data_IF_920953533688
#
_entry.id   IF_920953533688
#
_cell.length_a   1.000
_cell.length_b   1.000
_cell.length_c   1.000
_cell.angle_alpha   90.00
_cell.angle_beta   90.00
_cell.angle_gamma   90.00
#
_symmetry.space_group_name_H-M   'P 1'
#
loop_
_entity.id
_entity.type
_entity.pdbx_description
1 polymer ?
#
# COMPACT_ATOMS: atom_id res chain seq x y z
N UNK A 1 -26.44 6.54 -6.79
CA UNK A 1 -25.80 7.70 -6.48
C UNK A 1 -26.35 8.84 -6.73
N UNK A 2 -26.24 9.48 -5.91
CA UNK A 2 -26.95 10.95 -6.12
C UNK A 2 -25.78 12.03 -7.16
N UNK A 3 -26.38 13.30 -7.77
CA UNK A 3 -25.51 13.81 -8.52
C UNK A 3 -24.26 14.50 -7.57
N UNK A 4 -24.67 14.97 -6.33
CA UNK A 4 -23.70 15.33 -5.79
C UNK A 4 -22.59 14.36 -5.36
N UNK A 5 -23.01 12.80 -5.11
CA UNK A 5 -22.14 11.92 -5.18
C UNK A 5 -21.06 11.70 -6.21
N UNK A 6 -21.74 11.89 -6.94
CA UNK A 6 -21.17 11.52 -8.80
C UNK A 6 -19.95 13.21 -8.40
N UNK A 7 -20.56 14.14 -8.86
CA UNK A 7 -19.27 15.11 -8.95
C UNK A 7 -18.76 14.87 -8.12
N UNK A 8 -18.58 14.66 -6.99
CA UNK A 8 -17.35 14.28 -5.66
C UNK A 8 -16.58 13.49 -6.15
N UNK A 9 -17.09 12.61 -6.54
CA UNK A 9 -16.05 10.63 -7.01
C UNK A 9 -15.64 11.42 -8.32
N UNK A 10 -15.79 12.59 -9.20
CA UNK A 10 -15.20 12.87 -10.67
C UNK A 10 -14.15 13.81 -10.37
N UNK A 11 -14.25 14.36 -9.31
CA UNK A 11 -13.37 15.77 -9.00
C UNK A 11 -12.10 15.01 -8.20
N UNK A 12 -12.53 13.68 -7.47
CA UNK A 12 -11.65 13.00 -6.83
C UNK A 12 -10.56 12.34 -7.55
N UNK A 13 -11.08 11.74 -8.50
CA UNK A 13 -10.41 10.89 -9.58
C UNK A 13 -9.42 12.02 -10.65
N UNK A 14 -10.09 13.30 -10.91
CA UNK A 14 -9.61 14.15 -11.32
C UNK A 14 -8.25 14.91 -10.70
N UNK A 15 -8.44 15.16 -9.71
CA UNK A 15 -6.92 15.50 -8.35
C UNK A 15 -6.29 14.16 -8.15
N UNK A 16 -6.56 12.81 -8.29
CA UNK A 16 -5.67 11.87 -7.87
C UNK A 16 -4.89 11.99 -9.65
N UNK A 17 -5.33 12.01 -10.49
CA UNK A 17 -4.60 11.46 -11.51
C UNK A 17 -3.97 12.51 -11.74
N UNK A 18 -4.61 14.20 -11.82
CA UNK A 18 -3.60 15.21 -11.69
C UNK A 18 -2.23 14.69 -10.64
N UNK A 19 -2.53 15.08 -9.68
CA UNK A 19 -1.06 14.50 -8.76
C UNK A 19 -0.21 13.39 -9.24
N UNK A 20 -0.99 12.48 -10.10
CA UNK A 20 0.05 10.95 -9.97
C UNK A 20 1.08 11.58 -11.26
N UNK A 21 0.02 12.64 -12.07
CA UNK A 21 0.82 13.23 -13.21
C UNK A 21 1.84 14.27 -12.73
N UNK A 22 2.06 14.88 -12.08
CA UNK A 22 2.92 15.58 -11.35
C UNK A 22 3.92 14.89 -10.57
N UNK A 23 3.77 14.08 -9.86
CA UNK A 23 4.49 13.56 -8.45
C UNK A 23 4.90 12.39 -8.86
N UNK A 24 4.32 11.93 -10.17
CA UNK A 24 4.76 10.36 -10.84
C UNK A 24 3.49 9.40 -9.53
N UNK A 25 3.04 9.46 -8.63
CA UNK A 25 2.45 8.66 -7.76
C UNK A 25 1.60 9.55 -6.40
N UNK A 26 0.60 8.50 -6.18
CA UNK A 26 0.00 9.00 -4.61
C UNK A 26 -0.20 8.19 -3.72
N UNK A 27 -0.48 8.25 -2.96
CA UNK A 27 -0.75 7.06 -1.71
C UNK A 27 -2.16 7.36 -1.45
N UNK A 28 -2.80 6.11 -1.56
CA UNK A 28 -4.40 6.03 -1.07
C UNK A 28 -4.77 5.66 0.09
N UNK A 29 -4.87 5.87 1.10
CA UNK A 29 -5.74 5.67 2.49
C UNK A 29 -6.83 5.05 1.97
N UNK A 30 -7.14 3.91 2.44
CA UNK A 30 -8.58 3.22 2.99
C UNK A 30 -8.65 3.29 4.41
N UNK A 31 -9.94 3.72 5.06
CA UNK A 31 -10.02 3.73 6.56
C UNK A 31 -11.05 2.50 7.11
N UNK A 32 -10.80 2.11 8.20
CA UNK A 32 -11.17 1.03 8.73
C UNK A 32 -12.80 1.82 8.87
N UNK A 33 -13.66 0.51 8.38
CA UNK A 33 -15.26 1.22 8.44
C UNK A 33 -16.26 0.08 9.54
N UNK A 34 -14.48 -0.52 11.17
CA UNK A 34 -15.18 -0.99 11.91
C UNK A 34 -15.28 -2.73 11.80
N UNK A 35 -14.85 -3.16 10.44
CA UNK A 35 -15.15 -5.03 10.02
C UNK A 35 -13.90 -5.07 9.50
N UNK A 36 -13.19 -4.01 8.70
CA UNK A 36 -11.72 -4.38 8.15
C UNK A 36 -10.61 -3.38 8.72
N UNK A 37 -9.22 -3.77 8.66
CA UNK A 37 -8.73 -3.55 9.00
C UNK A 37 -8.08 -2.42 8.21
N UNK A 38 -8.02 -0.94 8.43
CA UNK A 38 -7.29 -0.14 7.19
C UNK A 38 -6.68 -0.72 6.42
N UNK A 39 -5.98 0.05 5.23
CA UNK A 39 -4.91 -0.02 4.65
C UNK A 39 -4.90 0.86 3.81
N UNK A 40 -3.69 1.28 3.00
CA UNK A 40 -3.19 2.40 2.18
C UNK A 40 -1.96 1.71 1.39
N UNK A 41 -2.05 2.38 -0.53
CA UNK A 41 -1.16 1.65 -1.38
C UNK A 41 -1.21 2.71 -2.37
N UNK A 42 -0.34 2.73 -2.85
CA UNK A 42 0.18 3.16 -4.12
C UNK A 42 -0.30 3.24 -5.49
N UNK A 43 -0.67 4.57 -5.83
CA UNK A 43 -1.31 4.48 -7.24
C UNK A 43 -0.01 5.22 -8.17
N UNK A 44 -0.53 4.35 -9.58
CA UNK A 44 1.04 5.21 -10.55
C UNK A 44 2.28 5.11 -10.43
N UNK A 45 3.07 4.80 -9.35
CA UNK A 45 4.05 4.24 -9.37
C UNK A 45 4.55 2.92 -10.30
N UNK A 46 3.98 2.47 -10.88
CA UNK A 46 3.81 1.23 -11.73
C UNK A 46 4.33 2.01 -12.91
N UNK A 47 4.45 2.97 -13.68
CA UNK A 47 4.55 3.56 -14.16
C UNK A 47 6.11 3.85 -14.63
N UNK A 48 6.91 4.48 -13.62
CA UNK A 48 7.87 4.05 -13.67
C UNK A 48 8.95 3.36 -13.10
N UNK A 49 8.72 2.45 -11.99
CA UNK A 49 8.64 1.65 -11.28
C UNK A 49 8.59 0.13 -11.65
N UNK A 50 7.64 0.02 -12.15
CA UNK A 50 7.12 -1.31 -12.45
C UNK A 50 6.16 -2.25 -11.24
N UNK A 51 5.98 -1.69 -10.28
CA UNK A 51 5.51 -2.11 -9.29
C UNK A 51 4.39 -1.04 -8.59
N UNK A 52 3.51 -1.39 -7.60
CA UNK A 52 2.89 -0.68 -6.80
C UNK A 52 3.05 -1.67 -5.33
N UNK A 53 2.46 -0.59 -3.99
CA UNK A 53 2.96 -0.75 -2.43
C UNK A 53 2.48 -0.86 -2.07
N UNK A 54 1.53 -1.64 -1.32
CA UNK A 54 0.38 -1.59 0.04
C UNK A 54 1.12 -2.09 1.17
N UNK A 55 0.56 -1.22 2.19
CA UNK A 55 -0.05 -1.87 3.58
C UNK A 55 -1.13 -1.81 4.06
N UNK A 56 -1.37 -3.16 4.84
CA UNK A 56 -2.43 -3.36 5.71
C UNK A 56 -2.02 -3.00 7.53
N UNK A 57 -3.08 -2.76 8.01
CA UNK A 57 -3.05 -2.73 9.79
C UNK A 57 -2.97 -1.42 10.27
N UNK A 58 -2.38 -0.56 9.62
CA UNK A 58 -1.40 0.70 10.37
C UNK A 58 -2.22 1.48 9.80
N UNK A 59 -2.49 3.00 10.82
CA UNK A 59 -2.96 3.84 10.28
C UNK A 59 -2.40 4.92 9.05
N UNK A 60 -2.96 5.96 8.62
CA UNK A 60 -3.17 6.56 7.30
C UNK A 60 -1.65 7.68 7.62
N UNK A 61 -1.34 7.92 9.01
CA UNK A 61 -0.07 8.57 8.42
C UNK A 61 1.00 7.80 8.66
N UNK A 62 0.73 6.53 9.46
CA UNK A 62 2.43 5.85 9.65
C UNK A 62 2.51 5.10 8.30
N UNK A 63 1.33 4.71 7.80
CA UNK A 63 1.50 3.89 6.53
C UNK A 63 1.69 4.95 5.08
N UNK A 64 1.44 6.08 5.12
CA UNK A 64 1.91 6.57 3.92
C UNK A 64 3.44 7.33 4.30
N UNK A 65 4.16 7.41 5.40
CA UNK A 65 5.49 7.76 5.84
C UNK A 65 6.20 6.31 5.42
N UNK A 66 5.75 5.72 5.69
CA UNK A 66 6.90 4.06 5.48
C UNK A 66 6.41 4.02 3.76
N UNK A 67 5.27 4.11 3.36
CA UNK A 67 5.16 3.87 1.86
C UNK A 67 5.99 4.93 0.92
N UNK A 68 6.06 6.51 1.28
CA UNK A 68 6.90 7.08 1.15
C UNK A 68 8.95 7.07 0.99
N UNK A 69 9.06 6.44 2.35
CA UNK A 69 10.37 6.31 2.51
C UNK A 69 10.66 4.97 1.85
N UNK A 70 10.05 3.64 1.35
CA UNK A 70 10.17 2.59 0.27
C UNK A 70 10.12 3.22 -0.79
N UNK A 71 9.78 3.89 -1.31
CA UNK A 71 9.37 4.48 -2.86
C UNK A 71 11.08 5.11 -3.02
N UNK A 72 11.01 5.68 -2.20
CA UNK A 72 12.16 6.57 -2.09
C UNK A 72 14.00 5.69 -2.17
N UNK A 73 13.68 4.91 -1.26
CA UNK A 73 14.71 3.80 -1.07
C UNK A 73 15.00 2.71 -2.33
N UNK A 74 13.50 2.05 -3.14
CA UNK A 74 13.44 1.59 -4.35
C UNK A 74 14.15 2.36 -5.54
N UNK A 75 14.21 3.70 -5.21
CA UNK A 75 14.24 4.71 -6.39
C UNK A 75 15.73 3.99 -7.42
N UNK A 76 16.84 3.72 -6.69
CA UNK A 76 18.23 3.21 -7.42
C UNK A 76 18.38 1.86 -7.03
N UNK A 77 17.63 1.02 -6.73
CA UNK A 77 17.88 -0.53 -6.28
C UNK A 77 16.81 -1.26 -7.38
N UNK A 78 17.05 -2.40 -6.91
CA UNK A 78 16.19 -3.57 -7.88
C UNK A 78 14.43 -3.53 -7.49
N UNK A 79 14.47 -2.54 -6.37
CA UNK A 79 12.89 -2.86 -5.57
C UNK A 79 12.78 -3.80 -4.77
N UNK A 80 11.27 -4.17 -4.93
CA UNK A 80 11.38 -5.29 -3.99
C UNK A 80 11.46 -6.44 -4.13
N UNK A 81 11.60 -7.68 -3.27
CA UNK A 81 11.90 -8.75 -3.60
C UNK A 81 11.43 -10.03 -2.46
N UNK A 82 10.88 -10.82 -2.42
CA UNK A 82 10.06 -11.73 -1.77
C UNK A 82 11.22 -12.32 -0.40
N UNK A 83 10.91 -12.00 0.84
CA UNK A 83 11.46 -12.88 1.92
C UNK A 83 12.73 -11.79 2.20
N UNK A 84 12.59 -10.60 1.59
CA UNK A 84 13.81 -10.25 1.79
C UNK A 84 13.66 -8.88 3.11
N UNK A 85 14.22 -9.11 4.27
CA UNK A 85 13.89 -7.89 5.16
C UNK A 85 14.90 -6.49 4.98
N UNK A 86 13.85 -5.72 5.35
CA UNK A 86 14.41 -4.14 5.58
C UNK A 86 14.50 -3.37 6.63
N UNK A 87 15.38 -2.74 6.81
CA UNK A 87 15.91 -2.00 8.10
C UNK A 87 15.79 -0.16 7.68
N UNK A 88 15.54 0.34 8.86
CA UNK A 88 15.23 2.06 8.79
C UNK A 88 13.69 1.97 8.33
N UNK A 89 13.33 1.77 7.88
CA UNK A 89 11.92 1.87 7.39
C UNK A 89 10.47 2.02 8.70
N UNK A 90 11.21 1.57 9.65
CA UNK A 90 9.95 1.47 10.75
C UNK A 90 10.90 2.06 12.17
N UNK A 91 10.57 2.83 13.46
CA UNK A 91 11.35 2.85 14.20
C UNK A 91 11.64 2.26 15.49
N UNK A 92 12.71 2.39 16.10
CA UNK A 92 13.14 1.08 17.02
C UNK A 92 13.86 -0.02 16.75
N UNK A 93 14.59 -0.16 15.36
CA UNK A 93 15.03 -0.81 14.33
C UNK A 93 14.06 -2.04 13.88
N UNK A 94 12.70 -2.37 14.07
CA UNK A 94 11.81 -2.69 13.15
C UNK A 94 12.34 -3.15 12.07
N UNK A 95 12.41 -3.90 11.56
CA UNK A 95 12.37 -4.29 10.09
C UNK A 95 10.70 -4.71 9.02
N UNK A 96 10.81 -4.35 8.30
CA UNK A 96 9.45 -4.67 7.29
C UNK A 96 9.87 -5.88 6.30
N UNK A 97 8.94 -7.12 5.51
CA UNK A 97 9.21 -7.55 4.70
C UNK A 97 8.56 -7.06 3.45
N UNK A 98 8.84 -7.75 2.31
CA UNK A 98 8.01 -7.61 1.36
C UNK A 98 7.23 -9.13 1.04
N UNK A 99 5.69 -8.82 0.20
CA UNK A 99 5.38 -10.09 -0.23
C UNK A 99 4.43 -10.03 -1.03
N UNK A 100 4.31 -11.13 -1.67
CA UNK A 100 3.80 -10.40 -3.27
C UNK A 100 2.10 -10.39 -3.30
N UNK A 101 1.27 -9.47 -3.61
CA UNK A 101 0.27 -9.80 -3.33
C UNK A 101 -0.73 -10.77 -4.16
N UNK A 102 -1.72 -11.35 -4.06
CA UNK A 102 -2.58 -12.35 -4.66
C UNK A 102 -3.50 -11.68 -5.71
N UNK A 103 -3.88 -10.62 -4.87
CA UNK A 103 -5.58 -10.43 -5.73
C UNK A 103 -5.78 -8.82 -5.38
N UNK A 104 -5.43 -8.32 -6.37
CA UNK A 104 -5.96 -6.90 -6.58
C UNK A 104 -7.44 -6.38 -6.56
N UNK A 105 -8.60 -7.12 -5.93
CA UNK A 105 -9.50 -6.75 -5.60
C UNK A 105 -10.07 -5.38 -4.96
N UNK A 106 -9.01 -5.23 -3.73
CA UNK A 106 -8.72 -4.20 -2.88
C UNK A 106 -8.79 -2.73 -3.11
N UNK A 107 -8.00 -2.70 -4.81
CA UNK A 107 -7.29 -1.82 -5.27
C UNK A 107 -8.43 -0.75 -6.17
N UNK A 108 -9.63 -0.67 -5.54
CA UNK A 108 -10.76 -0.03 -6.81
C UNK A 108 -10.27 1.16 -7.53
N UNK A 109 -9.58 2.22 -6.64
CA UNK A 109 -9.25 3.43 -6.93
C UNK A 109 -8.07 3.52 -8.27
N UNK A 110 -7.30 2.43 -8.24
CA UNK A 110 -6.39 2.20 -9.25
C UNK A 110 -7.06 1.25 -10.61
N UNK A 111 -8.16 1.37 -10.92
CA UNK A 111 -9.10 0.70 -11.56
C UNK A 111 -9.47 1.50 -12.17
N UNK A 112 -10.20 2.57 -11.37
CA UNK A 112 -11.09 3.41 -11.73
C UNK A 112 -10.09 4.65 -12.86
N UNK A 113 -8.40 4.91 -12.15
CA UNK A 113 -7.73 5.53 -13.19
C UNK A 113 -7.00 4.90 -14.16
N UNK A 114 -6.78 3.52 -14.53
CA UNK A 114 -5.96 3.07 -15.09
C UNK A 114 -6.67 2.29 -16.02
N UNK A 115 -7.69 1.56 -15.30
CA UNK A 115 -8.71 0.59 -15.74
C UNK A 115 -8.80 -0.64 -15.13
N UNK A 116 -9.92 -1.34 -15.83
CA UNK A 116 -9.37 -2.41 -15.59
C UNK A 116 -9.02 -3.63 -16.16
N UNK A 117 -7.87 -3.29 -17.05
CA UNK A 117 -7.22 -4.29 -17.65
C UNK A 117 -5.58 -3.91 -16.97
N UNK A 118 -5.41 -2.99 -16.46
CA UNK A 118 -4.05 -3.03 -15.66
C UNK A 118 -4.13 -2.94 -14.36
N UNK A 119 -2.75 -3.81 -14.35
CA UNK A 119 -2.88 -5.47 -13.54
C UNK A 119 -1.34 -5.21 -12.99
N UNK A 120 -1.10 -4.28 -12.84
CA UNK A 120 0.70 -3.95 -12.27
C UNK A 120 0.76 -5.20 -10.78
N UNK A 121 2.12 -5.50 -10.68
CA UNK A 121 2.68 -6.43 -9.55
C UNK A 121 2.74 -5.26 -8.10
N UNK A 122 1.61 -5.69 -7.15
CA UNK A 122 1.46 -5.18 -6.34
C UNK A 122 2.36 -6.11 -4.75
N UNK A 123 3.21 -4.94 -3.56
CA UNK A 123 3.97 -5.93 -2.91
C UNK A 123 3.37 -5.41 -2.11
N UNK A 124 3.00 -6.22 -0.71
CA UNK A 124 2.80 -5.84 0.70
C UNK A 124 3.90 -5.25 1.40
N UNK A 125 3.91 -4.55 2.40
CA UNK A 125 4.85 -3.98 2.82
C UNK A 125 4.59 -4.65 4.72
N UNK A 126 5.17 -6.32 4.94
CA UNK A 126 4.96 -6.33 6.38
C UNK A 126 5.59 -6.07 7.08
N UNK A 127 4.76 -5.93 8.34
CA UNK A 127 5.50 -5.42 9.61
C UNK A 127 5.14 -6.42 10.79
N UNK A 128 6.48 -6.41 11.56
CA UNK A 128 6.31 -7.47 12.80
C UNK A 128 5.54 -6.84 13.93
N UNK A 129 5.47 -7.86 14.56
CA UNK A 129 4.78 -7.51 16.32
C UNK A 129 6.09 -6.66 16.85
N UNK A 130 5.51 -6.71 18.20
CA UNK A 130 6.56 -6.09 18.91
C UNK A 130 8.04 -6.77 19.58
N UNK A 131 8.17 -8.02 19.17
CA UNK A 131 9.28 -8.81 19.49
C UNK A 131 9.98 -9.74 17.99
N UNK A 132 9.39 -8.49 17.10
CA UNK A 132 10.07 -9.15 15.89
C UNK A 132 9.36 -10.09 14.83
N UNK A 133 8.31 -10.23 15.17
CA UNK A 133 7.94 -11.61 14.33
C UNK A 133 6.96 -11.60 13.27
N UNK A 134 6.99 -11.35 12.29
CA UNK A 134 6.03 -11.05 11.33
C UNK A 134 5.20 -12.60 11.08
N UNK A 135 4.30 -11.78 11.05
CA UNK A 135 2.54 -12.77 10.49
C UNK A 135 3.07 -13.41 8.84
N UNK A 136 2.82 -14.35 8.73
CA UNK A 136 2.23 -15.39 9.21
C UNK A 136 3.14 -16.53 10.22
N UNK A 137 4.27 -16.11 10.19
CA UNK A 137 4.97 -17.02 10.89
C UNK A 137 4.51 -17.02 12.36
N UNK A 138 4.63 -19.04 12.98
CA UNK A 138 4.64 -19.05 14.61
C UNK A 138 5.03 -18.29 15.56
N UNK A 139 4.26 -18.34 15.97
CA UNK A 139 4.35 -16.92 17.76
C UNK A 139 4.33 -15.54 17.30
N UNK A 140 3.80 -14.97 16.33
CA UNK A 140 3.48 -13.83 15.91
C UNK A 140 2.27 -13.37 16.47
N UNK A 141 2.19 -12.56 17.60
CA UNK A 141 1.11 -11.92 18.12
C UNK A 141 -0.03 -11.11 17.30
N UNK A 142 0.55 -10.70 16.21
CA UNK A 142 -0.63 -9.76 14.94
C UNK A 142 -1.50 -10.58 14.41
N UNK A 143 -2.88 -10.76 14.65
CA UNK A 143 -3.74 -11.80 14.01
C UNK A 143 -3.82 -11.29 12.90
N UNK A 144 -4.60 -12.44 12.07
CA UNK A 144 -4.93 -11.90 10.73
C UNK A 144 -6.09 -10.77 10.46
N UNK A 145 -6.82 -10.43 11.28
CA UNK A 145 -7.47 -9.19 11.20
C UNK A 145 -6.62 -8.12 11.46
N UNK A 146 -5.70 -7.96 12.29
CA UNK A 146 -5.52 -6.65 12.70
C UNK A 146 -3.84 -6.67 11.69
N UNK A 147 -3.50 -7.53 11.24
CA UNK A 147 -2.53 -7.04 9.44
C UNK A 147 -3.27 -8.45 8.41
N UNK A 148 -4.05 -7.85 7.67
CA UNK A 148 -4.58 -8.98 6.89
C UNK A 148 -3.21 -8.96 5.30
N UNK A 149 -3.09 -9.99 5.23
CA UNK A 149 -1.98 -10.88 4.09
C UNK A 149 -2.95 -10.95 2.86
N UNK A 150 -2.76 -9.67 1.82
CA UNK A 150 -3.30 -9.52 0.70
C UNK A 150 -2.43 -10.80 -0.81
#
# INVERSE_FOLDING_TARGET
>A
MSADQFDFMTEYLYRAARTIGEHGYIVQPVVSDGHSAPYSYTIGLHQSHGYELVMTGLGPEVANGVLHNLVERFKDSAGPAPDVSLDGVLADGFQVRMRRVGSLKDFSLHRAIFGDDSRPPYWQVVWPDTAGVFPPDPGCSISVEGQPLL
#
